data_IF_542666222655
#
_entry.id   IF_542666222655
#
_cell.length_a   1.000
_cell.length_b   1.000
_cell.length_c   1.000
_cell.angle_alpha   90.00
_cell.angle_beta   90.00
_cell.angle_gamma   90.00
#
_symmetry.space_group_name_H-M   'P 1'
#
loop_
_entity.id
_entity.type
_entity.pdbx_description
1 polymer ?
#
# COMPACT_ATOMS: atom_id res chain seq x y z
N UNK A 1 16.56 -19.94 2.05
CA UNK A 1 15.00 -20.59 1.57
C UNK A 1 14.16 -19.98 1.06
N UNK A 2 13.93 -20.28 -0.25
CA UNK A 2 13.22 -19.34 -1.36
C UNK A 2 11.87 -20.24 -0.72
N UNK A 3 10.75 -19.67 0.09
CA UNK A 3 9.48 -19.99 0.16
C UNK A 3 8.81 -19.43 -1.32
N UNK A 4 8.83 -20.43 -2.00
CA UNK A 4 7.40 -19.51 -2.99
C UNK A 4 6.18 -19.66 -2.38
N UNK A 5 6.05 -18.31 -2.26
CA UNK A 5 4.21 -18.30 -1.76
C UNK A 5 4.02 -18.21 -3.42
N UNK A 6 3.16 -19.39 -2.88
CA UNK A 6 2.31 -20.31 -4.26
C UNK A 6 1.42 -19.12 -4.60
N UNK A 7 1.66 -18.63 -5.69
CA UNK A 7 0.90 -17.53 -6.42
C UNK A 7 -0.76 -17.61 -7.02
N UNK A 8 -1.30 -18.60 -6.84
CA UNK A 8 -2.57 -19.53 -6.76
C UNK A 8 -3.71 -18.69 -6.27
N UNK A 9 -4.01 -17.34 -7.10
CA UNK A 9 -5.20 -16.95 -6.51
C UNK A 9 -6.20 -17.69 -6.07
N UNK A 10 -6.12 -18.96 -6.45
CA UNK A 10 -7.68 -19.74 -6.32
C UNK A 10 -8.01 -20.80 -5.61
N UNK A 11 -7.07 -20.29 -3.82
CA UNK A 11 -7.25 -21.05 -2.74
C UNK A 11 -9.10 -21.45 -3.03
N UNK A 12 -9.08 -22.64 -2.33
CA UNK A 12 -10.30 -22.62 -2.49
C UNK A 12 -10.68 -23.37 -0.85
N UNK A 13 -11.56 -23.03 -0.25
CA UNK A 13 -12.37 -23.65 1.51
C UNK A 13 -11.71 -25.01 1.44
N UNK A 14 -11.22 -25.78 0.55
CA UNK A 14 -10.73 -27.52 0.96
C UNK A 14 -9.14 -27.28 1.33
N UNK A 15 -8.31 -25.80 0.87
CA UNK A 15 -6.99 -26.23 1.09
C UNK A 15 -6.85 -25.32 2.28
N UNK A 16 -7.75 -25.19 3.13
CA UNK A 16 -7.65 -24.78 4.10
C UNK A 16 -7.93 -25.15 5.00
N UNK A 17 -7.03 -24.76 6.55
CA UNK A 17 -7.57 -26.19 7.60
C UNK A 17 -8.99 -25.23 8.26
N UNK A 18 -9.64 -26.20 8.55
CA UNK A 18 -10.75 -26.20 9.58
C UNK A 18 -10.85 -26.21 10.39
N UNK A 19 -11.25 -25.57 11.59
CA UNK A 19 -11.81 -25.64 12.56
C UNK A 19 -13.05 -26.30 12.92
N UNK A 20 -12.70 -27.23 14.03
CA UNK A 20 -14.48 -28.02 14.44
C UNK A 20 -14.54 -26.86 15.86
N UNK A 21 -13.95 -26.13 16.51
CA UNK A 21 -14.48 -25.53 17.35
C UNK A 21 -15.28 -24.09 17.21
N UNK A 22 -16.24 -23.79 17.86
CA UNK A 22 -17.21 -22.78 17.72
C UNK A 22 -16.34 -21.31 17.74
N UNK A 23 -16.24 -20.29 16.79
CA UNK A 23 -15.66 -18.86 16.76
C UNK A 23 -16.69 -18.30 16.60
N UNK A 24 -16.43 -17.64 17.76
CA UNK A 24 -17.52 -16.30 18.31
C UNK A 24 -16.69 -14.84 17.45
N UNK A 25 -17.74 -14.50 16.62
CA UNK A 25 -16.88 -13.49 15.57
C UNK A 25 -17.64 -11.91 16.34
N UNK A 26 -16.88 -10.83 16.38
CA UNK A 26 -17.10 -9.75 17.01
C UNK A 26 -16.82 -8.73 15.95
N UNK A 27 -18.44 -8.37 16.25
CA UNK A 27 -18.15 -7.17 15.06
C UNK A 27 -17.36 -6.08 15.99
N UNK A 28 -16.92 -4.85 14.68
CA UNK A 28 -16.52 -4.13 14.96
C UNK A 28 -17.39 -2.78 15.03
N UNK A 29 -17.37 -1.57 15.86
CA UNK A 29 -18.13 -0.90 15.70
C UNK A 29 -17.94 0.15 14.15
N UNK A 30 -16.78 -0.02 13.43
CA UNK A 30 -16.39 0.19 12.17
C UNK A 30 -16.11 -0.64 11.29
N UNK A 31 -16.68 -0.54 9.99
CA UNK A 31 -16.30 -1.92 9.17
C UNK A 31 -16.52 -1.29 7.68
N UNK A 32 -16.64 0.13 7.57
CA UNK A 32 -16.65 0.92 6.05
C UNK A 32 -15.94 2.30 6.39
N UNK A 33 -15.09 2.83 4.99
CA UNK A 33 -14.51 4.07 5.32
C UNK A 33 -15.34 4.22 3.80
N UNK A 34 -15.95 5.50 4.01
CA UNK A 34 -17.09 5.55 2.70
C UNK A 34 -16.24 6.70 1.98
N UNK A 35 -16.40 6.87 0.31
CA UNK A 35 -15.73 7.72 -0.35
C UNK A 35 -13.65 7.72 -0.19
N UNK A 36 -13.66 7.66 -0.27
CA UNK A 36 -11.87 7.51 0.45
C UNK A 36 -10.83 7.95 -0.73
N UNK A 37 -11.49 7.93 -1.76
CA UNK A 37 -10.57 8.90 -3.11
C UNK A 37 -10.91 9.93 -2.66
N UNK A 38 -12.28 10.68 -2.60
CA UNK A 38 -12.80 12.45 -2.22
C UNK A 38 -12.07 12.89 -1.25
N UNK A 39 -11.32 12.04 -0.55
CA UNK A 39 -10.58 12.87 0.49
C UNK A 39 -9.49 13.08 0.44
N UNK A 40 -9.02 12.50 -0.84
CA UNK A 40 -7.06 13.10 -0.95
C UNK A 40 -6.94 14.28 -1.14
N UNK A 41 -7.63 15.07 -1.67
CA UNK A 41 -8.07 16.62 -2.47
C UNK A 41 -7.26 17.40 -1.32
N UNK A 42 -7.30 16.77 -0.07
CA UNK A 42 -7.14 17.88 1.33
C UNK A 42 -6.09 17.59 2.14
N UNK A 43 -5.63 15.77 1.78
CA UNK A 43 -4.70 14.97 2.75
C UNK A 43 -3.36 15.01 2.21
N UNK A 44 -2.63 16.52 1.27
CA UNK A 44 -1.26 16.33 1.09
C UNK A 44 -0.54 16.43 2.35
N UNK A 45 0.71 15.67 2.28
CA UNK A 45 1.58 15.63 2.98
C UNK A 45 3.00 16.17 2.93
N UNK A 46 3.75 17.02 3.07
CA UNK A 46 4.60 17.84 3.03
C UNK A 46 5.67 17.16 3.45
N UNK A 47 5.84 16.44 4.38
CA UNK A 47 7.18 15.16 4.42
C UNK A 47 7.16 14.47 3.45
N UNK A 48 5.99 13.48 2.68
CA UNK A 48 5.77 12.55 1.75
C UNK A 48 5.61 13.17 0.18
N UNK A 49 5.86 14.64 0.33
CA UNK A 49 5.21 15.01 -1.29
C UNK A 49 3.88 14.89 -2.46
N UNK A 50 3.43 14.21 -1.59
CA UNK A 50 2.14 13.72 -2.27
C UNK A 50 0.69 13.63 -1.26
N UNK A 51 -0.28 13.11 -1.75
CA UNK A 51 -1.64 13.31 -0.86
C UNK A 51 -1.87 11.68 -1.11
N UNK A 52 -2.27 11.91 0.45
CA UNK A 52 -2.28 9.94 0.98
C UNK A 52 -3.88 10.13 1.76
N UNK A 53 -4.69 9.13 1.76
CA UNK A 53 -5.91 8.86 2.20
C UNK A 53 -5.88 7.15 2.76
N UNK A 54 -5.66 7.38 4.68
CA UNK A 54 -5.83 6.11 4.95
C UNK A 54 -6.95 5.72 5.10
N UNK A 55 -7.11 4.18 5.25
CA UNK A 55 -8.51 3.76 5.14
C UNK A 55 -8.29 3.51 6.81
N UNK A 56 -9.16 4.24 7.73
CA UNK A 56 -9.60 4.35 8.81
C UNK A 56 -9.96 3.30 8.99
N UNK A 57 -9.67 2.14 9.48
CA UNK A 57 -10.47 0.82 9.48
C UNK A 57 -10.03 -0.09 10.99
N UNK A 58 -10.17 -0.69 11.65
CA UNK A 58 -9.91 -1.61 12.74
C UNK A 58 -9.03 -3.15 12.65
N UNK A 59 -8.21 -2.89 11.35
CA UNK A 59 -7.59 -3.72 10.98
C UNK A 59 -5.90 -3.90 11.68
N UNK A 60 -6.04 -5.31 12.13
CA UNK A 60 -4.31 -5.17 13.16
C UNK A 60 -3.14 -5.91 12.08
N UNK A 61 -3.57 -6.00 11.44
CA UNK A 61 -2.93 -7.31 10.47
C UNK A 61 -2.30 -6.11 8.58
N UNK A 62 -3.17 -5.66 8.21
CA UNK A 62 -3.43 -4.94 6.93
C UNK A 62 -3.47 -3.51 6.67
N UNK A 63 -3.15 -2.45 6.79
CA UNK A 63 -3.47 -1.16 6.13
C UNK A 63 -3.57 -0.94 4.67
N UNK A 64 -4.53 -0.22 4.55
CA UNK A 64 -4.93 0.31 3.13
C UNK A 64 -4.90 1.94 3.06
N UNK A 65 -4.41 2.52 2.04
CA UNK A 65 -4.25 4.14 1.60
C UNK A 65 -4.46 4.38 0.36
N UNK A 66 -4.95 5.33 -0.18
CA UNK A 66 -4.68 5.56 -1.34
C UNK A 66 -3.67 6.88 -1.55
N UNK A 67 -2.89 7.02 -2.19
CA UNK A 67 -2.00 7.75 -3.10
C UNK A 67 -2.04 8.13 -4.08
N UNK A 68 -2.06 10.09 -3.97
CA UNK A 68 -1.89 10.70 -5.60
C UNK A 68 -0.70 11.53 -5.72
N UNK A 69 -0.25 11.33 -7.08
CA UNK A 69 0.84 12.17 -7.23
C UNK A 69 -0.05 13.38 -8.45
N UNK A 70 0.34 14.62 -7.57
CA UNK A 70 -0.20 15.57 -9.18
C UNK A 70 0.59 15.22 -10.76
N UNK A 71 0.18 16.04 -11.08
CA UNK A 71 0.83 16.02 -12.72
C UNK A 71 2.15 16.64 -12.52
N UNK A 72 3.29 15.85 -13.77
CA UNK A 72 5.26 16.37 -13.15
C UNK A 72 5.57 16.08 -11.77
N UNK A 73 4.94 15.37 -10.52
CA UNK A 73 5.58 15.15 -9.71
C UNK A 73 6.01 14.28 -9.26
N UNK A 74 6.40 14.02 -8.11
CA UNK A 74 6.76 12.42 -7.35
C UNK A 74 6.80 13.02 -5.92
N UNK A 75 6.73 11.79 -5.20
CA UNK A 75 6.69 11.68 -3.80
C UNK A 75 8.06 11.44 -3.07
N UNK A 76 8.41 11.73 -2.06
CA UNK A 76 10.16 11.89 -1.59
C UNK A 76 10.31 10.46 -1.10
N UNK A 77 11.40 10.08 -1.46
CA UNK A 77 12.50 8.70 -1.73
C UNK A 77 12.05 8.48 -0.06
N UNK A 78 11.76 7.29 -0.28
CA UNK A 78 11.87 6.42 1.51
C UNK A 78 12.21 5.13 1.69
N UNK A 79 12.17 4.42 2.61
CA UNK A 79 12.26 3.47 3.14
C UNK A 79 11.41 3.08 4.37
N UNK A 80 11.06 1.74 4.00
CA UNK A 80 9.92 1.62 5.50
C UNK A 80 10.25 -0.02 5.91
N UNK A 81 9.86 -0.70 7.02
CA UNK A 81 10.20 -1.65 6.92
C UNK A 81 8.91 -2.66 6.77
N UNK A 82 7.77 -2.22 6.35
CA UNK A 82 6.60 -2.60 6.03
C UNK A 82 6.67 -3.08 4.68
N UNK A 83 6.00 -4.00 4.73
CA UNK A 83 5.96 -4.17 2.92
C UNK A 83 4.77 -3.82 2.27
N UNK A 84 4.65 -3.26 0.46
CA UNK A 84 3.73 -2.73 0.32
C UNK A 84 3.36 -3.08 -1.13
N UNK A 85 2.19 -4.25 -1.26
CA UNK A 85 1.42 -4.24 -2.19
C UNK A 85 1.13 -2.62 -2.86
N UNK A 86 1.30 -2.41 -4.19
CA UNK A 86 0.56 -0.98 -4.93
C UNK A 86 -0.15 -1.40 -6.14
N UNK A 87 -1.17 -1.33 -6.17
CA UNK A 87 -2.29 -1.13 -7.69
C UNK A 87 -2.35 0.01 -8.01
N UNK A 88 -2.16 0.05 -9.21
CA UNK A 88 -2.23 1.23 -10.04
C UNK A 88 -3.79 1.23 -10.41
N UNK A 89 -4.02 2.73 -9.77
CA UNK A 89 -6.13 2.81 -10.16
C UNK A 89 -6.07 3.81 -11.27
N UNK A 90 -5.51 4.69 -11.47
CA UNK A 90 -5.40 5.55 -12.33
C UNK A 90 -3.96 6.35 -13.15
N UNK A 91 -3.52 6.64 -14.41
CA UNK A 91 -2.58 6.89 -14.74
C UNK A 91 -1.36 5.90 -15.45
N UNK A 92 -0.27 6.93 -15.46
CA UNK A 92 0.73 5.88 -16.14
C UNK A 92 2.29 6.83 -15.16
N UNK A 93 3.30 6.10 -15.14
CA UNK A 93 4.76 6.73 -14.42
C UNK A 93 5.62 5.61 -14.17
N UNK A 94 6.75 5.80 -13.59
CA UNK A 94 7.40 5.08 -12.61
C UNK A 94 7.93 4.37 -11.72
N UNK A 95 8.43 3.74 -11.04
CA UNK A 95 9.25 3.73 -9.51
C UNK A 95 10.54 3.61 -9.66
N UNK A 96 11.51 4.15 -9.14
CA UNK A 96 12.88 3.81 -8.68
C UNK A 96 12.52 2.74 -7.56
N UNK A 97 13.18 1.46 -7.46
CA UNK A 97 13.26 1.09 -6.25
C UNK A 97 14.80 0.08 -6.20
N UNK A 98 15.41 0.39 -5.45
CA UNK A 98 17.03 0.49 -4.68
C UNK A 98 17.37 1.15 -6.48
N UNK A 99 17.94 0.37 -7.56
CA UNK A 99 18.84 0.65 -8.61
C UNK A 99 17.98 0.35 -9.86
N UNK A 100 16.23 0.11 -9.54
CA UNK A 100 15.63 -0.55 -10.77
C UNK A 100 14.80 0.51 -10.94
N UNK A 101 14.45 0.65 -12.19
CA UNK A 101 13.38 1.53 -12.84
C UNK A 101 12.36 0.67 -13.34
N UNK A 102 11.46 0.72 -12.65
CA UNK A 102 10.00 -0.15 -12.75
C UNK A 102 8.80 0.39 -13.35
N UNK A 103 8.44 1.08 -14.22
CA UNK A 103 7.30 1.12 -15.41
C UNK A 103 5.99 1.10 -14.85
N UNK A 104 4.73 1.30 -15.29
CA UNK A 104 3.78 0.45 -14.61
C UNK A 104 2.59 1.96 -15.29
N UNK A 105 1.60 1.29 -15.48
CA UNK A 105 0.25 1.91 -15.78
C UNK A 105 -1.57 1.58 -15.46
N UNK A 106 -2.37 2.12 -15.17
CA UNK A 106 -3.66 1.77 -15.07
C UNK A 106 -3.97 0.28 -15.02
N UNK A 107 -4.17 -0.51 -14.03
CA UNK A 107 -4.15 -2.39 -13.69
C UNK A 107 -3.04 -2.43 -13.64
N UNK A 108 -1.81 -2.07 -13.32
CA UNK A 108 -0.46 -3.34 -12.80
C UNK A 108 -0.92 -2.61 -11.33
N UNK A 109 0.01 -3.87 -10.65
CA UNK A 109 0.64 -4.34 -9.77
C UNK A 109 1.82 -4.30 -9.31
N UNK A 110 2.52 -3.37 -8.08
CA UNK A 110 3.67 -3.80 -8.03
C UNK A 110 3.95 -3.97 -6.85
N UNK A 111 5.25 -4.67 -6.02
CA UNK A 111 5.74 -5.18 -4.83
C UNK A 111 6.82 -3.96 -4.16
N UNK A 112 6.62 -3.39 -3.01
CA UNK A 112 7.79 -2.84 -2.78
C UNK A 112 8.50 -3.52 -1.46
N UNK A 113 9.49 -4.35 -1.47
CA UNK A 113 10.14 -5.13 -0.61
C UNK A 113 10.00 -4.26 0.99
N UNK A 114 10.32 -4.66 1.70
CA UNK A 114 10.76 -4.44 2.86
C UNK A 114 12.71 -3.87 2.58
N UNK A 115 12.46 -2.39 3.60
CA UNK A 115 13.22 -1.35 4.10
C UNK A 115 14.08 -1.44 2.16
N UNK A 116 14.02 -1.72 0.97
CA UNK A 116 13.98 -1.08 0.32
C UNK A 116 13.63 0.47 -0.32
N UNK A 117 14.89 1.48 -0.76
CA UNK A 117 14.92 2.74 -0.96
C UNK A 117 13.94 2.93 -2.41
N UNK A 118 12.60 3.36 -2.22
CA UNK A 118 11.88 3.87 -2.90
C UNK A 118 11.12 5.45 -3.62
N UNK A 119 10.93 5.50 -4.90
CA UNK A 119 10.41 6.85 -4.91
C UNK A 119 9.82 6.74 -6.20
N UNK A 120 8.04 7.09 -6.27
CA UNK A 120 7.43 7.07 -7.36
C UNK A 120 7.11 8.30 -7.99
N UNK A 121 7.20 7.89 -9.50
CA UNK A 121 7.23 9.19 -10.76
C UNK A 121 6.05 9.16 -11.11
N UNK A 122 5.36 10.61 -11.31
CA UNK A 122 4.01 10.65 -12.60
C UNK A 122 5.16 12.01 -13.43
N UNK A 123 5.13 11.48 -14.69
CA UNK A 123 5.74 12.25 -15.86
C UNK A 123 4.35 12.80 -16.41
N UNK A 124 3.17 12.91 -16.30
CA UNK A 124 2.33 12.81 -17.16
C UNK A 124 2.06 14.47 -16.67
N UNK A 125 2.37 15.63 -17.60
CA UNK A 125 2.16 16.96 -17.44
C UNK A 125 0.59 17.20 -16.87
N UNK A 126 -0.20 16.73 -17.18
CA UNK A 126 -1.92 16.95 -17.38
C UNK A 126 -2.77 16.22 -16.34
N UNK A 127 -2.33 14.91 -16.15
CA UNK A 127 -3.04 13.76 -15.44
C UNK A 127 -2.49 13.40 -14.39
N UNK A 128 -3.59 13.32 -13.13
CA UNK A 128 -2.96 12.46 -12.02
C UNK A 128 -2.90 11.09 -12.07
N UNK A 129 -1.82 10.64 -10.86
CA UNK A 129 -1.57 9.53 -11.11
C UNK A 129 -2.34 9.06 -9.77
N UNK A 130 -2.87 7.94 -9.52
CA UNK A 130 -3.62 7.49 -8.21
C UNK A 130 -3.26 6.02 -8.01
N UNK A 131 -2.80 5.54 -6.87
CA UNK A 131 -2.78 4.29 -6.58
C UNK A 131 -3.42 3.92 -5.13
N UNK A 132 -3.81 2.20 -4.76
CA UNK A 132 -3.63 2.19 -3.26
C UNK A 132 -2.68 1.22 -3.26
N UNK A 133 -2.30 1.54 -1.80
CA UNK A 133 -1.39 0.44 -1.60
C UNK A 133 -2.00 -0.66 -0.10
N UNK A 134 -1.78 -1.57 -0.12
CA UNK A 134 -1.81 -2.40 0.68
C UNK A 134 -0.26 -2.67 1.44
N UNK A 135 -0.77 -2.63 3.04
CA UNK A 135 0.45 -2.87 3.33
C UNK A 135 0.47 -3.39 5.19
N UNK A 136 1.32 -4.43 5.38
CA UNK A 136 1.50 -4.75 6.75
C UNK A 136 2.28 -4.02 7.82
N UNK A 137 1.44 -2.79 7.74
CA UNK A 137 2.30 -1.78 8.67
C UNK A 137 1.35 -2.20 9.76
N UNK A 138 0.05 -1.93 10.09
CA UNK A 138 -0.44 -2.60 11.57
C UNK A 138 -0.35 -3.38 12.10
N UNK A 139 0.15 -4.85 11.46
CA UNK A 139 0.65 -5.89 11.97
C UNK A 139 2.09 -5.84 12.77
N UNK A 140 3.28 -5.15 12.04
CA UNK A 140 3.82 -4.47 12.59
C UNK A 140 3.90 -3.51 13.79
N UNK A 141 3.02 -3.05 13.81
CA UNK A 141 2.52 -1.90 14.92
C UNK A 141 2.38 -3.00 16.30
N UNK A 142 1.52 -3.58 16.26
CA UNK A 142 0.54 -4.92 16.91
C UNK A 142 1.77 -5.58 17.83
N UNK A 143 2.58 -6.01 16.99
CA UNK A 143 3.38 -6.64 17.67
C UNK A 143 4.95 -6.02 18.40
N UNK A 144 4.94 -4.65 18.52
CA UNK A 144 5.72 -3.87 19.10
C UNK A 144 6.63 -2.99 18.27
N UNK A 145 6.09 -1.44 18.03
CA UNK A 145 6.66 -0.33 17.02
C UNK A 145 8.27 -1.00 16.45
N UNK A 146 7.40 -1.91 15.49
CA UNK A 146 9.06 -2.26 14.39
C UNK A 146 8.92 -2.29 13.08
N UNK A 147 7.92 -1.08 13.08
CA UNK A 147 7.43 -0.11 11.71
C UNK A 147 8.56 0.45 11.74
N UNK A 148 9.48 1.22 10.81
CA UNK A 148 10.41 1.96 10.98
C UNK A 148 9.92 2.57 9.92
N UNK A 149 10.51 3.62 9.51
CA UNK A 149 10.42 4.31 8.02
C UNK A 149 11.50 5.68 8.53
N UNK A 150 12.14 5.51 6.85
CA UNK A 150 13.14 6.92 6.79
C UNK A 150 12.68 7.91 5.40
N UNK A 151 12.73 8.68 5.33
CA UNK A 151 12.87 9.79 4.52
C UNK A 151 14.38 10.33 3.67
N UNK A 152 15.02 10.05 2.60
CA UNK A 152 16.06 10.34 1.92
C UNK A 152 16.00 12.22 2.30
N UNK A 153 17.29 12.57 3.19
CA UNK A 153 17.51 14.09 2.89
C UNK A 153 17.53 14.90 1.95
#
# INVERSE_FOLDING_TARGET
MNTKIKSDSRATSAEFGKTTDHVEVKMPDKVIVRQLEKQINSSYSEERQCSVSIADLPSYTIGVDITSLSPSSNDRKHRHYYETLIFILEGSGYSIIEDEKVEWEAGDALYIPPWSWHQHFNTDPDKVVRYLCGTNAPLLQSVGEIDCREEAG
#
